data_IF_259028091365
#
_entry.id   IF_259028091365
#
_cell.length_a   1.000
_cell.length_b   1.000
_cell.length_c   1.000
_cell.angle_alpha   90.00
_cell.angle_beta   90.00
_cell.angle_gamma   90.00
#
_symmetry.space_group_name_H-M   'P 1'
#
loop_
_entity.id
_entity.type
_entity.pdbx_description
1 polymer ?
#
# COMPACT_ATOMS: atom_id res chain seq x y z
N UNK A 1 4.18 13.09 -1.38
CA UNK A 1 4.42 12.14 -2.02
C UNK A 1 2.64 11.27 -2.65
N UNK A 2 2.70 10.86 -3.68
CA UNK A 2 1.72 10.61 -4.40
C UNK A 2 1.26 8.86 -3.73
N UNK A 3 0.64 8.71 -3.42
CA UNK A 3 -0.14 7.16 -3.30
C UNK A 3 -1.54 6.46 -4.31
N UNK A 4 -0.71 5.54 -4.38
CA UNK A 4 -2.25 5.21 -5.34
C UNK A 4 -2.72 3.69 -4.68
N UNK A 5 -4.03 3.89 -4.72
CA UNK A 5 -4.63 2.93 -4.05
C UNK A 5 -5.56 2.41 -5.45
N UNK A 6 -4.74 1.29 -5.63
CA UNK A 6 -5.90 0.22 -7.18
C UNK A 6 -7.21 0.21 -6.61
N UNK A 7 -8.00 0.99 -7.45
CA UNK A 7 -9.72 0.38 -7.37
C UNK A 7 -10.55 2.19 -7.17
N UNK A 8 -9.32 2.66 -6.72
CA UNK A 8 -9.80 3.90 -5.73
C UNK A 8 -9.59 5.16 -5.80
N UNK A 9 -7.97 5.20 -6.81
CA UNK A 9 -7.10 6.33 -7.06
C UNK A 9 -6.26 6.97 -6.70
N UNK A 10 -5.75 8.23 -6.37
CA UNK A 10 -4.46 9.01 -5.95
C UNK A 10 -4.62 10.03 -4.99
N UNK A 11 -3.52 9.65 -4.14
CA UNK A 11 -4.09 10.69 -2.68
C UNK A 11 -2.49 11.17 -2.52
N UNK A 12 -2.26 12.56 -2.65
CA UNK A 12 -1.58 13.29 -1.70
C UNK A 12 -1.13 13.07 -0.31
N UNK A 13 0.14 12.49 0.42
CA UNK A 13 0.80 12.16 1.61
C UNK A 13 2.13 12.99 2.01
N UNK A 14 1.63 13.42 3.28
CA UNK A 14 2.67 14.28 3.73
C UNK A 14 4.21 12.95 3.80
N UNK A 15 5.24 13.39 3.24
CA UNK A 15 6.36 12.16 3.38
C UNK A 15 6.69 12.08 5.09
N UNK A 16 5.91 12.78 5.97
CA UNK A 16 6.32 12.63 7.42
C UNK A 16 5.74 11.55 8.11
N UNK A 17 4.75 11.02 7.19
CA UNK A 17 3.70 9.83 6.94
C UNK A 17 4.69 8.44 6.47
N UNK A 18 5.58 8.71 6.05
CA UNK A 18 6.36 7.41 5.24
C UNK A 18 6.60 6.28 6.24
N UNK A 19 7.28 6.91 7.64
CA UNK A 19 7.69 6.22 8.77
C UNK A 19 6.44 5.39 9.23
N UNK A 20 5.30 5.79 9.58
CA UNK A 20 4.28 4.94 9.92
C UNK A 20 3.00 4.04 8.84
N UNK A 21 3.81 4.69 7.02
CA UNK A 21 3.31 3.61 6.32
C UNK A 21 4.52 2.77 6.61
N UNK A 22 5.76 2.84 6.50
CA UNK A 22 6.53 1.71 6.74
C UNK A 22 6.14 0.26 7.62
N UNK A 23 5.70 1.14 8.72
CA UNK A 23 5.36 0.43 10.05
C UNK A 23 4.74 -0.99 9.24
N UNK A 24 3.42 -0.36 9.32
CA UNK A 24 2.43 -0.55 8.34
C UNK A 24 2.60 -1.87 7.11
N UNK A 25 3.58 -1.62 6.74
CA UNK A 25 3.75 -2.20 5.08
C UNK A 25 4.61 -3.55 5.86
N UNK A 26 5.74 -3.52 6.76
CA UNK A 26 6.43 -4.42 7.76
C UNK A 26 5.32 -5.52 8.34
N UNK A 27 4.07 -5.18 8.45
CA UNK A 27 2.81 -5.91 8.91
C UNK A 27 2.35 -6.70 7.50
N UNK A 28 2.45 -6.32 6.26
CA UNK A 28 1.99 -7.02 5.57
C UNK A 28 2.88 -7.80 4.74
N UNK A 29 4.32 -7.69 5.30
CA UNK A 29 5.21 -8.33 4.89
C UNK A 29 5.22 -9.99 5.21
N UNK A 30 5.48 -9.39 7.26
CA UNK A 30 4.68 -11.02 8.18
C UNK A 30 3.67 -11.61 7.53
N UNK A 31 2.86 -10.84 7.02
CA UNK A 31 0.82 -11.59 6.72
C UNK A 31 1.75 -12.65 5.53
N UNK A 32 2.31 -11.85 4.72
CA UNK A 32 2.42 -13.35 3.70
C UNK A 32 3.70 -14.01 4.01
N UNK A 33 4.79 -13.50 4.55
CA UNK A 33 5.75 -14.52 5.12
C UNK A 33 4.72 -15.89 6.03
N UNK A 34 3.38 -15.34 6.64
CA UNK A 34 3.10 -16.60 7.87
C UNK A 34 2.03 -16.98 7.01
N UNK A 35 1.60 -16.64 5.73
CA UNK A 35 0.72 -16.96 4.61
C UNK A 35 -0.85 -16.99 5.31
N UNK A 36 -0.72 -15.68 6.40
CA UNK A 36 -1.74 -15.64 6.88
C UNK A 36 -3.17 -14.71 6.52
N UNK A 37 -4.03 -14.86 5.62
CA UNK A 37 -4.53 -14.22 5.13
C UNK A 37 -5.23 -13.05 6.23
N UNK A 38 -5.95 -13.63 7.19
CA UNK A 38 -6.59 -12.17 8.18
C UNK A 38 -5.84 -11.36 8.66
N UNK A 39 -4.23 -11.57 8.59
CA UNK A 39 -3.43 -10.49 8.63
C UNK A 39 -3.31 -10.02 8.06
N UNK A 40 -2.97 -10.10 6.40
CA UNK A 40 -2.85 -9.37 5.36
C UNK A 40 -4.02 -8.40 5.18
N UNK A 41 -5.41 -8.92 5.15
CA UNK A 41 -6.45 -8.39 4.85
C UNK A 41 -6.35 -7.15 6.01
N UNK A 42 -6.49 -7.10 6.99
CA UNK A 42 -6.03 -6.31 8.42
C UNK A 42 -5.13 -5.52 8.35
N UNK A 43 -3.84 -6.00 7.48
CA UNK A 43 -2.78 -4.79 7.76
C UNK A 43 -2.67 -3.87 6.20
N UNK A 44 -3.21 -4.43 4.92
CA UNK A 44 -3.55 -3.51 3.89
C UNK A 44 -4.74 -2.48 4.10
N UNK A 45 -6.26 -2.98 4.97
CA UNK A 45 -7.18 -1.95 5.88
C UNK A 45 -6.39 -0.88 6.26
N UNK A 46 -5.40 -1.58 7.24
CA UNK A 46 -4.86 -0.53 7.82
C UNK A 46 -4.33 0.76 7.26
N UNK A 47 -3.55 0.07 6.01
CA UNK A 47 -2.72 0.83 4.81
C UNK A 47 -3.68 2.04 4.60
N UNK A 48 -4.63 1.05 4.33
CA UNK A 48 -5.44 1.99 3.18
C UNK A 48 -6.04 3.29 3.99
N UNK A 49 -6.29 3.03 5.30
CA UNK A 49 -7.34 3.86 5.57
C UNK A 49 -6.20 4.98 6.67
N UNK A 50 -5.21 4.82 6.59
CA UNK A 50 -3.64 5.86 7.26
C UNK A 50 -3.93 6.74 5.87
N UNK A 51 -4.02 6.43 4.68
CA UNK A 51 -3.25 6.87 3.56
C UNK A 51 -4.91 8.23 3.29
N UNK A 52 -6.07 7.48 3.51
CA UNK A 52 -7.42 8.52 3.34
C UNK A 52 -7.33 9.16 4.51
N UNK A 53 -6.52 8.92 5.38
CA UNK A 53 -7.06 9.87 6.85
C UNK A 53 -6.03 11.47 6.63
N UNK A 54 -4.59 10.67 6.43
CA UNK A 54 -3.77 11.75 6.35
C UNK A 54 -3.09 12.13 5.15
N UNK A 55 -4.00 12.03 4.14
CA UNK A 55 -3.95 12.44 2.70
C UNK A 55 -5.15 12.98 1.73
N UNK A 56 -4.84 13.35 0.67
CA UNK A 56 -5.70 14.58 0.14
C UNK A 56 -5.93 14.21 -1.11
N UNK A 57 -7.07 13.96 -1.60
CA UNK A 57 -7.44 13.37 -3.06
C UNK A 57 -6.98 14.06 -4.02
N UNK A 58 -6.39 13.04 -4.96
CA UNK A 58 -5.58 13.99 -6.07
C UNK A 58 -6.77 13.88 -7.32
N UNK A 59 -7.03 15.30 -7.98
CA UNK A 59 -8.04 14.94 -9.15
C UNK A 59 -7.71 14.15 -9.94
N UNK A 60 -9.02 13.10 -10.58
CA UNK A 60 -8.58 12.38 -11.87
C UNK A 60 -7.74 13.37 -13.30
N UNK A 61 -8.14 14.74 -12.94
CA UNK A 61 -7.86 15.56 -14.10
C UNK A 61 -5.90 15.57 -14.18
N UNK A 62 -5.59 15.04 -12.84
CA UNK A 62 -4.50 15.72 -12.44
C UNK A 62 -3.55 14.22 -13.01
N UNK A 63 -2.78 14.06 -14.23
CA UNK A 63 -2.16 13.02 -14.30
C UNK A 63 -0.72 13.28 -13.94
N UNK A 64 -0.21 11.97 -12.99
CA UNK A 64 0.64 11.98 -11.96
C UNK A 64 1.17 10.70 -11.63
N UNK A 65 2.46 10.45 -11.28
CA UNK A 65 3.42 9.31 -11.09
C UNK A 65 3.13 9.16 -10.31
N UNK A 66 2.95 7.84 -9.67
CA UNK A 66 2.43 7.37 -7.94
C UNK A 66 3.89 6.85 -7.55
N UNK A 67 3.90 7.43 -6.04
CA UNK A 67 5.63 7.35 -5.48
C UNK A 67 5.55 5.40 -5.00
N UNK A 68 4.03 5.27 -4.65
CA UNK A 68 4.00 4.21 -3.88
C UNK A 68 2.16 3.52 -4.60
N UNK A 69 2.38 2.40 -4.38
CA UNK A 69 1.70 1.69 -5.35
C UNK A 69 0.43 0.59 -3.81
N UNK A 70 -0.63 0.57 -3.08
CA UNK A 70 -1.07 0.02 -2.80
C UNK A 70 -1.88 -1.09 -3.42
N UNK A 71 -1.98 -2.40 -3.18
CA UNK A 71 -3.05 -3.09 -3.63
C UNK A 71 -4.32 -2.70 -2.98
N UNK A 72 -5.18 -3.53 -4.02
CA UNK A 72 -6.95 -3.88 -3.36
C UNK A 72 -6.64 -4.10 -1.84
N UNK A 73 -7.71 -3.94 -0.66
CA UNK A 73 -7.93 -4.75 0.20
C UNK A 73 -7.75 -6.16 0.42
N UNK A 74 -9.14 -6.67 -0.68
CA UNK A 74 -9.15 -7.86 -0.85
C UNK A 74 -8.35 -8.94 -1.62
N UNK A 75 -7.10 -8.61 -1.90
CA UNK A 75 -6.07 -9.53 -2.15
C UNK A 75 -6.04 -10.16 -1.93
N UNK A 76 -5.52 -11.48 -1.89
CA UNK A 76 -5.18 -13.27 -1.53
C UNK A 76 -3.74 -13.21 -1.12
N UNK A 77 -3.04 -13.83 -0.71
CA UNK A 77 -1.51 -13.82 -0.04
C UNK A 77 -0.99 -14.50 -1.49
N UNK A 78 -1.81 -15.07 -2.55
CA UNK A 78 -0.82 -15.67 -3.73
C UNK A 78 -0.55 -14.36 -4.76
N UNK A 79 -1.84 -13.54 -4.91
CA UNK A 79 -1.44 -12.06 -5.61
C UNK A 79 -1.05 -11.66 -5.53
N UNK A 80 -0.73 -11.34 -3.73
CA UNK A 80 0.23 -9.89 -3.21
C UNK A 80 1.94 -10.87 -3.93
N UNK A 81 1.73 -11.81 -3.57
CA UNK A 81 3.39 -12.54 -3.59
C UNK A 81 3.49 -12.18 -5.21
N UNK A 82 2.79 -12.52 -6.05
CA UNK A 82 2.66 -12.31 -7.77
C UNK A 82 3.04 -10.41 -7.74
N UNK A 83 2.33 -10.01 -7.26
CA UNK A 83 2.53 -8.51 -7.16
C UNK A 83 3.72 -8.08 -6.66
N UNK A 84 4.45 -8.40 -5.63
CA UNK A 84 5.72 -7.81 -5.21
C UNK A 84 7.11 -8.47 -6.41
N UNK A 85 6.91 -9.59 -6.40
CA UNK A 85 7.87 -10.02 -7.56
C UNK A 85 7.84 -9.43 -8.91
N UNK A 86 6.44 -8.91 -9.35
CA UNK A 86 6.21 -7.98 -10.45
C UNK A 86 6.52 -6.72 -10.81
N UNK A 87 6.10 -5.96 -9.67
CA UNK A 87 6.04 -4.38 -9.65
C UNK A 87 6.81 -3.80 -8.58
N UNK A 88 6.98 -4.33 -7.30
CA UNK A 88 7.88 -4.17 -5.78
C UNK A 88 8.77 -4.80 -5.67
N UNK A 89 10.14 -4.04 -5.28
CA UNK A 89 11.20 -4.44 -4.18
C UNK A 89 10.49 -5.77 -3.30
N UNK A 90 11.45 -6.70 -3.42
CA UNK A 90 10.67 -8.11 -2.09
C UNK A 90 11.15 -7.51 -1.19
N UNK A 91 11.50 -6.69 -0.67
CA UNK A 91 11.62 -5.54 0.84
C UNK A 91 10.42 -5.24 1.45
N UNK A 92 9.02 -5.12 0.21
CA UNK A 92 7.58 -5.25 0.49
C UNK A 92 7.41 -3.62 0.04
N UNK A 93 6.16 -2.94 0.17
CA UNK A 93 5.24 -2.35 -1.06
C UNK A 93 6.19 -1.04 -1.03
N UNK A 94 6.76 -0.24 -0.05
CA UNK A 94 7.21 0.56 0.54
C UNK A 94 8.94 0.92 0.35
N UNK A 95 9.15 1.21 -0.70
CA UNK A 95 11.03 1.55 -0.50
C UNK A 95 11.29 1.96 0.24
N UNK A 96 12.53 1.37 1.30
CA UNK A 96 12.90 2.61 2.36
C UNK A 96 14.15 1.51 3.45
#
# INVERSE_FOLDING_TARGET
>A
MIVRIVGEGQWEVPESELGDLNVIDAKVEKAVDDADQSALTAALTELVNRVRTHGEPVSEATVTDSDLIIPDISSTIDEITVWLDENVSRAGLIPG
#
